data_IF_919863531476
#
_entry.id   IF_919863531476
#
_cell.length_a   1.000
_cell.length_b   1.000
_cell.length_c   1.000
_cell.angle_alpha   90.00
_cell.angle_beta   90.00
_cell.angle_gamma   90.00
#
_symmetry.space_group_name_H-M   'P 1'
#
loop_
_entity.id
_entity.type
_entity.pdbx_description
1 polymer ?
#
# COMPACT_ATOMS: atom_id res chain seq x y z
N UNK A 1 -5.80 0.69 -37.53
CA UNK A 1 -5.52 1.00 -35.70
C UNK A 1 -5.39 1.74 -35.38
N UNK A 2 -6.58 2.01 -34.16
CA UNK A 2 -6.23 2.95 -33.25
C UNK A 2 -4.90 3.11 -32.38
N UNK A 3 -3.92 3.72 -32.33
CA UNK A 3 -2.59 3.88 -31.83
C UNK A 3 -3.66 4.19 -30.27
N UNK A 4 -3.09 2.62 -29.45
CA UNK A 4 -3.83 2.68 -28.27
C UNK A 4 -2.75 3.77 -27.09
N UNK A 5 -3.55 4.93 -26.96
CA UNK A 5 -3.14 5.80 -25.88
C UNK A 5 -2.72 4.94 -24.94
N UNK A 6 -1.80 4.61 -24.57
CA UNK A 6 -0.98 4.76 -23.09
C UNK A 6 -1.73 5.76 -22.14
N UNK A 7 -1.93 5.40 -21.27
CA UNK A 7 -2.44 6.55 -19.73
C UNK A 7 -1.10 7.10 -19.03
N UNK A 8 -0.58 8.08 -18.30
CA UNK A 8 0.17 8.18 -17.71
C UNK A 8 0.21 6.75 -16.39
N UNK A 9 -0.76 7.08 -16.11
CA UNK A 9 -0.70 5.76 -14.66
C UNK A 9 -0.64 4.47 -15.67
N UNK A 10 -1.11 3.82 -16.35
CA UNK A 10 -0.39 3.09 -17.38
C UNK A 10 1.36 2.34 -17.84
N UNK A 11 1.49 3.45 -17.98
CA UNK A 11 3.30 3.39 -18.16
C UNK A 11 4.05 3.58 -16.59
N UNK A 12 3.39 4.14 -15.98
CA UNK A 12 3.97 4.70 -14.51
C UNK A 12 3.63 2.94 -13.45
N UNK A 13 2.46 2.12 -14.30
CA UNK A 13 2.08 0.73 -13.32
C UNK A 13 3.62 0.15 -13.91
N UNK A 14 3.32 -0.02 -15.27
CA UNK A 14 4.58 -0.55 -16.06
C UNK A 14 6.15 -0.27 -15.71
N UNK A 15 6.21 0.80 -14.88
CA UNK A 15 7.60 1.08 -14.94
C UNK A 15 7.99 0.61 -13.50
N UNK A 16 7.23 -0.15 -12.45
CA UNK A 16 7.34 -0.12 -11.13
C UNK A 16 8.37 -1.57 -11.00
N UNK A 17 8.28 -2.25 -11.87
CA UNK A 17 9.63 -2.80 -11.69
C UNK A 17 11.03 -3.01 -12.14
N UNK A 18 11.26 -1.60 -12.78
CA UNK A 18 12.46 -0.70 -12.95
C UNK A 18 12.45 0.09 -11.30
N UNK A 19 12.03 0.76 -11.03
CA UNK A 19 11.68 1.91 -10.17
C UNK A 19 12.39 1.12 -8.69
N UNK A 20 11.69 -0.01 -8.34
CA UNK A 20 11.86 -1.05 -7.90
C UNK A 20 13.73 -1.24 -7.72
N UNK A 21 13.72 -1.93 -8.99
CA UNK A 21 15.31 -2.10 -9.40
C UNK A 21 16.09 -1.06 -8.56
N UNK A 22 15.81 -0.10 -9.66
CA UNK A 22 16.73 1.16 -9.08
C UNK A 22 17.02 1.48 -7.66
N UNK A 23 15.88 1.56 -6.88
CA UNK A 23 15.60 1.81 -5.31
C UNK A 23 16.88 0.74 -4.69
N UNK A 24 16.44 -0.20 -4.79
CA UNK A 24 17.45 -1.49 -4.43
C UNK A 24 18.82 -1.50 -4.72
N UNK A 25 18.76 -1.02 -5.86
CA UNK A 25 20.56 -1.37 -6.29
C UNK A 25 21.62 0.30 -5.52
N UNK A 26 20.52 1.25 -5.58
CA UNK A 26 21.05 2.54 -5.68
C UNK A 26 20.98 2.79 -3.90
N UNK A 27 19.79 2.31 -2.80
CA UNK A 27 19.89 3.17 -1.57
C UNK A 27 20.04 1.67 -0.59
N UNK A 28 21.41 1.01 -1.10
CA UNK A 28 21.95 -0.32 -0.18
C UNK A 28 22.31 0.44 1.10
N UNK A 29 23.25 1.26 0.89
CA UNK A 29 24.15 2.05 1.94
C UNK A 29 22.94 3.22 3.11
N UNK A 30 21.80 3.62 2.24
CA UNK A 30 20.58 4.13 3.49
C UNK A 30 20.16 3.17 4.22
N UNK A 31 19.33 2.27 3.42
CA UNK A 31 19.22 0.95 4.05
C UNK A 31 19.42 0.37 5.42
N UNK A 32 21.02 0.52 5.34
CA UNK A 32 22.34 -0.43 6.13
C UNK A 32 22.13 1.24 7.31
N UNK A 33 22.13 2.21 6.64
CA UNK A 33 22.36 3.34 7.75
C UNK A 33 21.33 3.75 8.58
N UNK A 34 20.16 3.55 8.32
CA UNK A 34 19.00 3.52 8.96
C UNK A 34 18.53 2.54 9.65
N UNK A 35 18.91 1.36 9.21
CA UNK A 35 18.41 -0.08 9.91
C UNK A 35 19.60 0.34 11.01
N UNK A 36 20.25 0.35 11.03
CA UNK A 36 21.81 0.48 12.21
C UNK A 36 21.17 1.43 13.52
N UNK A 37 20.92 2.84 12.94
CA UNK A 37 20.04 3.86 13.00
C UNK A 37 18.89 3.42 14.54
N UNK A 38 17.99 2.56 13.71
CA UNK A 38 17.07 1.62 14.71
C UNK A 38 17.42 1.09 15.36
N UNK A 39 18.18 0.23 14.94
CA UNK A 39 18.90 -0.85 15.97
C UNK A 39 19.43 -0.45 17.17
N UNK A 40 20.59 0.64 17.18
CA UNK A 40 21.25 1.79 18.11
C UNK A 40 19.98 2.32 18.87
N UNK A 41 19.02 3.11 18.06
CA UNK A 41 17.92 3.26 19.08
C UNK A 41 17.03 2.67 20.21
N UNK A 42 17.09 1.40 19.44
CA UNK A 42 16.26 0.19 20.45
C UNK A 42 14.47 0.92 20.15
N UNK A 43 14.31 1.15 19.40
CA UNK A 43 12.83 1.75 19.87
C UNK A 43 11.68 1.36 20.92
N UNK A 44 10.80 1.31 21.65
CA UNK A 44 9.75 0.64 22.25
C UNK A 44 8.69 0.62 21.45
N UNK A 45 8.49 1.50 20.45
CA UNK A 45 7.16 1.82 19.46
C UNK A 45 7.75 2.47 18.28
N UNK A 46 6.79 2.36 17.39
CA UNK A 46 6.86 3.29 16.18
C UNK A 46 5.69 3.65 16.12
N UNK A 47 5.65 5.04 15.09
CA UNK A 47 4.10 5.89 15.20
C UNK A 47 4.48 6.07 13.11
N UNK A 48 3.59 6.24 12.31
CA UNK A 48 3.56 6.42 11.61
C UNK A 48 2.41 7.75 11.16
N UNK A 49 3.36 8.93 9.78
CA UNK A 49 2.25 9.51 9.69
C UNK A 49 2.64 9.91 8.15
N UNK A 50 0.81 9.63 7.49
CA UNK A 50 0.94 9.97 6.29
C UNK A 50 -0.47 10.30 5.71
N UNK A 51 -1.05 10.08 4.50
CA UNK A 51 -2.03 10.86 4.05
C UNK A 51 -2.33 9.96 2.91
N UNK A 52 -3.20 9.21 2.34
CA UNK A 52 -4.35 8.95 1.05
C UNK A 52 -3.35 7.41 1.00
N UNK A 53 -2.81 7.38 -0.24
CA UNK A 53 -2.18 5.89 -0.92
C UNK A 53 -0.49 5.84 0.21
N UNK A 54 -0.21 7.26 0.72
CA UNK A 54 1.41 6.78 1.78
C UNK A 54 0.43 6.15 2.94
N UNK A 55 -0.93 6.34 3.48
CA UNK A 55 -1.09 6.13 5.09
C UNK A 55 -1.33 4.41 4.34
N UNK A 56 -1.70 3.98 3.81
CA UNK A 56 -2.09 2.75 3.35
C UNK A 56 -0.36 1.69 2.71
N UNK A 57 0.22 2.65 2.21
CA UNK A 57 2.19 2.01 2.39
C UNK A 57 2.31 2.46 3.90
N UNK A 58 2.17 3.07 5.09
CA UNK A 58 2.17 3.04 6.20
C UNK A 58 1.76 2.17 7.19
N UNK A 59 0.14 1.77 6.79
CA UNK A 59 -0.17 0.47 7.39
C UNK A 59 0.25 -0.44 6.65
N UNK A 60 0.45 -0.85 5.82
CA UNK A 60 1.54 -1.86 5.51
C UNK A 60 2.84 -2.41 6.21
N UNK A 61 3.09 -1.07 6.14
CA UNK A 61 4.73 -1.12 7.46
C UNK A 61 4.03 -1.49 8.52
N UNK A 62 3.43 -0.57 8.78
CA UNK A 62 2.72 -1.57 10.45
C UNK A 62 2.87 -2.86 10.76
N UNK A 63 2.02 -3.47 10.04
CA UNK A 63 2.07 -4.96 9.65
C UNK A 63 3.74 -6.07 9.93
N UNK A 64 3.98 -5.16 9.10
CA UNK A 64 5.48 -5.51 8.72
C UNK A 64 6.53 -5.71 9.86
N UNK A 65 6.33 -4.05 10.55
CA UNK A 65 7.18 -4.15 12.01
C UNK A 65 6.26 -4.73 12.85
N UNK A 66 5.27 -4.92 13.04
CA UNK A 66 4.56 -5.63 14.39
C UNK A 66 4.83 -7.74 14.27
N UNK A 67 4.79 -7.53 13.07
CA UNK A 67 5.38 -8.76 12.67
C UNK A 67 6.63 -9.33 12.75
N UNK A 68 7.58 -8.30 12.27
CA UNK A 68 8.99 -8.93 12.31
C UNK A 68 9.69 -8.32 13.58
N UNK A 69 9.82 -7.19 13.69
CA UNK A 69 10.01 -6.37 15.05
C UNK A 69 9.90 -6.68 16.19
N UNK A 70 8.24 -6.66 16.45
CA UNK A 70 7.77 -7.37 17.40
C UNK A 70 7.18 -6.16 18.09
N UNK A 71 7.07 -4.66 17.47
CA UNK A 71 7.13 -3.43 18.37
C UNK A 71 5.56 -3.16 17.45
N UNK A 72 4.78 -1.99 18.76
CA UNK A 72 3.66 -2.32 18.27
C UNK A 72 3.67 -0.58 17.39
N UNK A 73 2.99 -0.30 16.36
CA UNK A 73 2.79 0.53 15.48
C UNK A 73 1.63 1.38 15.69
N UNK A 74 1.80 2.60 15.88
CA UNK A 74 0.16 3.63 15.84
C UNK A 74 0.62 4.42 14.44
N UNK A 75 -0.50 4.53 13.85
CA UNK A 75 -0.80 5.76 12.79
C UNK A 75 -0.98 6.82 13.69
N UNK A 76 -0.64 7.87 13.31
CA UNK A 76 -0.60 9.31 14.39
C UNK A 76 -1.18 10.47 13.07
N UNK A 77 -2.76 10.44 13.55
CA UNK A 77 -3.39 11.76 12.64
C UNK A 77 -2.63 12.94 12.94
N UNK A 78 -2.10 13.51 11.61
CA UNK A 78 -1.72 14.84 11.58
C UNK A 78 -2.20 16.09 11.98
N UNK A 79 -3.51 16.08 12.33
CA UNK A 79 -4.12 17.04 12.94
C UNK A 79 -3.71 17.87 14.36
N UNK A 80 -3.24 16.60 14.57
CA UNK A 80 -2.65 16.89 16.13
C UNK A 80 -2.11 17.71 16.34
N UNK A 81 -0.49 17.65 15.32
CA UNK A 81 0.53 18.84 15.42
C UNK A 81 -0.22 19.77 14.62
N UNK A 82 -1.11 19.75 13.56
CA UNK A 82 -1.40 20.75 12.79
C UNK A 82 -2.50 21.79 13.17
N UNK A 83 -3.59 21.16 13.63
CA UNK A 83 -4.86 21.88 14.48
C UNK A 83 -4.74 21.99 16.34
N UNK A 84 -4.41 20.77 16.70
CA UNK A 84 -4.52 20.99 18.03
C UNK A 84 -3.12 21.42 18.60
N UNK A 85 -1.84 21.61 18.03
CA UNK A 85 -0.60 21.42 18.59
C UNK A 85 -0.17 20.80 19.52
N UNK A 86 -0.63 19.78 19.81
CA UNK A 86 -0.08 19.07 20.83
C UNK A 86 1.11 18.57 20.53
N UNK A 87 2.18 18.13 21.56
CA UNK A 87 3.22 17.66 21.12
C UNK A 87 3.30 16.20 22.32
N UNK A 88 3.59 15.23 21.50
CA UNK A 88 3.17 13.59 21.88
C UNK A 88 4.74 13.25 22.44
N UNK A 89 4.79 12.58 23.63
CA UNK A 89 6.19 11.90 24.17
C UNK A 89 6.49 10.86 23.73
N UNK A 90 7.40 11.41 22.35
CA UNK A 90 7.82 10.13 20.88
C UNK A 90 9.34 9.67 21.63
N UNK A 91 10.22 10.14 22.68
CA UNK A 91 11.19 10.16 23.00
C UNK A 91 12.00 8.93 22.59
N UNK A 92 10.91 7.90 23.07
CA UNK A 92 11.44 5.92 23.03
C UNK A 92 10.84 5.98 22.13
N UNK A 93 10.74 6.40 21.12
CA UNK A 93 9.70 5.63 19.82
C UNK A 93 10.71 6.01 18.72
N UNK A 94 10.09 5.32 17.34
CA UNK A 94 10.49 5.79 15.90
C UNK A 94 9.37 6.31 15.59
N UNK A 95 9.81 7.25 14.59
CA UNK A 95 8.52 7.59 13.19
C UNK A 95 9.24 7.57 12.00
N UNK A 96 8.11 7.36 11.25
CA UNK A 96 7.81 6.74 10.39
C UNK A 96 7.32 7.51 8.93
N UNK A 97 7.36 9.11 8.69
CA UNK A 97 6.78 9.80 7.70
C UNK A 97 6.86 9.62 6.25
N UNK A 98 5.69 9.35 5.69
CA UNK A 98 5.81 9.00 4.40
C UNK A 98 4.80 10.18 3.18
N UNK A 99 5.51 10.58 1.98
CA UNK A 99 4.84 11.72 1.11
C UNK A 99 5.56 11.52 0.28
N UNK A 100 4.69 10.82 -0.96
CA UNK A 100 5.48 11.61 -2.11
C UNK A 100 5.92 12.81 -2.59
N UNK A 101 5.47 13.50 -2.50
CA UNK A 101 6.36 15.29 -2.72
C UNK A 101 6.85 15.78 -1.44
N UNK A 102 6.64 15.39 -0.38
CA UNK A 102 7.69 15.50 1.22
C UNK A 102 7.26 17.26 1.10
N UNK A 103 6.15 17.45 0.80
CA UNK A 103 5.80 19.05 1.01
C UNK A 103 4.01 19.19 1.72
N UNK A 104 3.53 18.38 1.78
CA UNK A 104 2.21 18.07 3.00
C UNK A 104 2.62 18.45 4.17
N UNK A 105 1.83 20.26 4.45
CA UNK A 105 2.36 20.94 5.77
C UNK A 105 2.20 20.57 7.03
N UNK A 106 1.03 19.14 6.96
CA UNK A 106 0.61 18.23 8.25
C UNK A 106 1.46 17.30 8.75
N UNK A 107 1.88 17.06 7.05
CA UNK A 107 2.55 15.59 7.66
C UNK A 107 4.04 16.19 7.78
N UNK A 108 4.62 17.32 7.24
CA UNK A 108 6.02 17.80 7.71
C UNK A 108 5.86 18.54 9.46
N UNK A 109 4.91 18.68 9.62
CA UNK A 109 4.84 19.65 10.81
C UNK A 109 4.59 18.78 12.16
N UNK A 110 4.14 17.30 11.78
CA UNK A 110 3.82 16.55 12.94
C UNK A 110 5.12 15.46 12.85
N UNK A 111 6.38 15.20 11.76
CA UNK A 111 7.37 14.82 11.89
C UNK A 111 8.61 15.18 12.12
N UNK A 112 8.38 16.76 12.00
CA UNK A 112 8.83 17.49 13.30
C UNK A 112 8.79 17.66 14.53
N UNK A 113 7.36 17.88 14.98
CA UNK A 113 7.20 17.41 16.41
C UNK A 113 7.61 16.07 16.76
N UNK A 114 7.61 15.17 16.14
CA UNK A 114 7.95 13.66 16.81
C UNK A 114 9.78 14.07 16.73
N UNK A 115 10.16 14.75 15.51
CA UNK A 115 11.83 14.39 15.83
C UNK A 115 12.31 15.45 17.36
N UNK A 116 11.54 16.76 17.33
CA UNK A 116 11.89 17.72 18.15
C UNK A 116 11.44 16.44 20.09
N UNK A 117 10.78 15.50 19.62
CA UNK A 117 10.35 14.95 21.07
C UNK A 117 11.18 13.89 21.23
N UNK A 118 12.40 13.64 20.09
CA UNK A 118 13.52 13.13 20.67
C UNK A 118 12.81 11.57 19.51
N UNK A 119 12.32 11.43 19.22
CA UNK A 119 12.30 10.27 18.38
C UNK A 119 13.27 9.92 16.87
N UNK A 120 13.54 8.90 16.80
CA UNK A 120 14.21 8.77 15.46
C UNK A 120 13.70 8.49 14.24
N UNK A 121 13.26 9.68 14.01
CA UNK A 121 12.33 10.30 12.58
C UNK A 121 12.94 10.15 11.13
N UNK A 122 12.09 9.23 10.52
CA UNK A 122 12.43 9.09 9.12
C UNK A 122 11.59 9.26 7.57
N UNK A 123 11.83 10.14 6.45
CA UNK A 123 11.16 10.85 5.89
C UNK A 123 11.38 9.34 4.89
N UNK A 124 10.36 8.92 4.18
CA UNK A 124 10.06 7.88 3.05
C UNK A 124 9.61 9.08 1.78
N UNK A 125 10.43 9.90 0.93
CA UNK A 125 9.88 10.75 -0.08
C UNK A 125 10.26 10.36 -1.40
N UNK A 126 9.43 10.60 -2.27
CA UNK A 126 9.97 10.73 -4.05
C UNK A 126 10.91 12.12 -4.25
N UNK A 127 10.84 12.92 -3.13
CA UNK A 127 11.28 14.28 -3.38
C UNK A 127 12.89 14.52 -2.37
N UNK A 128 13.46 15.05 -3.03
CA UNK A 128 14.74 15.51 -2.40
C UNK A 128 15.45 16.20 -3.05
N UNK A 129 15.82 17.87 -2.63
CA UNK A 129 15.59 17.90 -1.10
C UNK A 129 14.43 18.16 -1.00
N UNK A 130 13.15 18.68 0.00
CA UNK A 130 11.89 18.37 0.88
C UNK A 130 12.09 19.37 2.53
N UNK A 131 11.10 19.43 2.44
CA UNK A 131 10.91 20.20 3.76
C UNK A 131 10.28 19.08 4.91
N UNK A 132 9.48 17.56 4.35
CA UNK A 132 9.64 16.65 5.05
C UNK A 132 11.38 16.13 5.43
N UNK A 133 11.85 16.23 4.55
CA UNK A 133 13.63 15.50 4.05
C UNK A 133 14.19 15.98 5.84
N UNK A 134 13.76 17.25 6.12
CA UNK A 134 14.41 18.60 6.47
C UNK A 134 13.97 18.62 7.83
N UNK A 135 13.00 18.17 7.93
CA UNK A 135 11.97 17.70 9.41
C UNK A 135 12.33 16.37 9.98
N UNK A 136 12.62 15.85 9.43
CA UNK A 136 13.42 14.04 10.36
C UNK A 136 14.75 13.73 10.19
N UNK A 137 15.58 12.97 11.35
CA UNK A 137 16.59 12.87 11.62
C UNK A 137 17.44 11.99 10.34
N UNK A 138 16.53 11.43 9.40
CA UNK A 138 16.86 10.16 8.46
C UNK A 138 16.00 10.86 7.20
N UNK A 139 16.44 10.63 5.73
CA UNK A 139 15.70 11.17 4.38
C UNK A 139 16.09 9.95 3.84
N UNK A 140 14.76 9.10 3.14
CA UNK A 140 15.46 7.95 1.77
C UNK A 140 14.51 8.79 0.91
N UNK A 141 15.34 8.51 -0.03
CA UNK A 141 14.36 8.34 -1.34
C UNK A 141 14.19 7.16 -2.15
N UNK A 142 12.92 7.06 -2.21
CA UNK A 142 12.09 6.69 -2.51
C UNK A 142 12.61 5.99 -4.49
N UNK A 143 13.00 6.69 -5.09
CA UNK A 143 13.48 6.67 -6.29
C UNK A 143 12.50 6.03 -7.38
N UNK A 144 11.31 6.62 -6.94
CA UNK A 144 9.83 5.86 -8.22
C UNK A 144 10.18 6.77 -9.29
N UNK A 145 10.94 7.75 -9.73
CA UNK A 145 10.95 8.53 -10.39
C UNK A 145 9.32 9.68 -11.04
N UNK A 146 9.23 10.24 -12.32
CA UNK A 146 8.51 11.11 -11.94
C UNK A 146 7.20 10.56 -12.22
N UNK A 147 5.80 10.74 -11.24
CA UNK A 147 4.90 9.98 -10.90
C UNK A 147 3.65 11.08 -11.31
N UNK A 148 2.79 11.27 -13.13
CA UNK A 148 2.42 12.64 -13.14
C UNK A 148 0.90 11.85 -13.29
N UNK A 149 0.34 11.10 -13.48
CA UNK A 149 -0.92 10.32 -12.79
C UNK A 149 -1.35 10.60 -11.55
N UNK A 150 -2.61 11.38 -11.49
CA UNK A 150 -3.21 11.53 -10.35
C UNK A 150 -3.27 10.51 -9.03
N UNK A 151 -3.93 9.24 -9.65
CA UNK A 151 -3.91 8.46 -8.79
C UNK A 151 -2.58 7.67 -8.70
N UNK A 152 -1.50 7.87 -7.38
CA UNK A 152 -0.33 6.71 -6.73
C UNK A 152 0.05 5.40 -7.29
N UNK A 153 0.71 4.87 -7.68
CA UNK A 153 1.13 3.67 -8.32
C UNK A 153 2.42 3.70 -7.82
N UNK A 154 3.69 3.85 -8.17
CA UNK A 154 4.97 3.41 -7.98
C UNK A 154 5.39 3.90 -7.18
N UNK A 155 4.70 5.35 -6.72
CA UNK A 155 5.60 5.78 -5.96
C UNK A 155 5.15 4.83 -4.13
N UNK A 156 3.75 4.19 -4.28
CA UNK A 156 3.03 4.07 -3.04
C UNK A 156 4.01 2.60 -2.91
N UNK A 157 4.28 1.52 -4.11
CA UNK A 157 5.04 0.14 -4.11
C UNK A 157 6.44 0.40 -3.80
N UNK A 158 6.84 1.40 -4.25
CA UNK A 158 8.71 1.75 -4.24
C UNK A 158 8.93 2.33 -2.55
N UNK A 159 7.53 2.99 -1.87
CA UNK A 159 7.35 3.57 -0.40
C UNK A 159 7.46 2.09 0.56
N UNK A 160 6.55 1.37 0.05
CA UNK A 160 6.62 0.02 0.96
C UNK A 160 8.25 -0.54 0.95
N UNK A 161 8.64 -0.90 -0.48
CA UNK A 161 9.90 -1.51 -0.71
C UNK A 161 10.91 -0.90 0.09
N UNK A 162 10.96 0.28 0.37
CA UNK A 162 12.07 1.03 1.07
C UNK A 162 11.92 0.76 2.48
N UNK A 163 10.55 0.66 2.92
CA UNK A 163 10.10 0.17 4.38
C UNK A 163 10.40 -1.21 4.62
N UNK A 164 10.15 -2.12 3.73
CA UNK A 164 10.70 -3.37 3.59
C UNK A 164 12.16 -3.44 4.19
N UNK A 165 13.01 -3.19 3.10
CA UNK A 165 14.23 -3.00 3.09
C UNK A 165 15.06 -2.32 4.09
N UNK A 166 14.62 -1.34 4.44
CA UNK A 166 15.25 -0.61 6.10
C UNK A 166 14.71 -1.79 6.94
N UNK A 167 13.94 -2.19 6.90
CA UNK A 167 13.07 -3.48 8.20
C UNK A 167 13.95 -4.64 8.14
N UNK A 168 14.53 -5.27 6.91
CA UNK A 168 15.50 -6.59 7.18
C UNK A 168 16.74 -5.75 7.60
N UNK A 169 17.38 -4.44 6.98
CA UNK A 169 18.71 -4.13 7.58
C UNK A 169 18.49 -3.85 9.06
N UNK A 170 17.39 -3.42 9.77
CA UNK A 170 16.81 -3.41 11.13
C UNK A 170 17.16 -4.44 11.77
N UNK A 171 16.32 -5.29 11.56
CA UNK A 171 16.24 -6.63 12.10
C UNK A 171 16.86 -8.12 11.77
N UNK A 172 18.53 -7.77 10.94
CA UNK A 172 19.04 -8.26 10.22
C UNK A 172 18.12 -9.79 9.74
N UNK A 173 17.16 -9.63 9.18
CA UNK A 173 16.24 -10.60 8.83
C UNK A 173 16.85 -11.06 7.23
N UNK A 174 17.38 -11.96 7.11
CA UNK A 174 18.49 -12.09 5.90
C UNK A 174 17.20 -13.13 4.79
N UNK A 175 15.75 -13.83 5.40
CA UNK A 175 15.12 -13.95 4.38
C UNK A 175 14.09 -12.88 3.68
N UNK A 176 13.80 -12.04 4.61
CA UNK A 176 13.39 -10.77 4.11
C UNK A 176 13.95 -10.14 3.11
N UNK A 177 15.31 -9.89 3.18
CA UNK A 177 16.23 -9.30 2.76
C UNK A 177 16.56 -9.82 0.85
N UNK A 178 16.26 -10.70 1.55
CA UNK A 178 16.23 -11.73 -0.39
C UNK A 178 15.25 -11.60 -0.60
N UNK A 179 13.82 -11.72 0.11
CA UNK A 179 12.49 -11.43 -0.76
C UNK A 179 12.60 -10.50 -1.21
N UNK A 180 12.76 -9.29 -0.36
CA UNK A 180 12.60 -7.95 -1.38
C UNK A 180 13.67 -7.52 -2.39
N UNK A 181 14.85 -8.09 -2.55
CA UNK A 181 16.09 -8.35 -3.52
C UNK A 181 15.32 -8.91 -4.85
N UNK A 182 14.27 -9.93 -4.41
CA UNK A 182 13.94 -10.91 -5.85
C UNK A 182 11.93 -10.04 -6.24
N UNK A 183 11.69 -8.62 -5.38
CA UNK A 183 10.77 -8.31 -5.88
C UNK A 183 10.28 -7.54 -7.17
N UNK A 184 11.25 -7.11 -8.25
CA UNK A 184 11.82 -6.59 -9.09
C UNK A 184 11.14 -7.69 -10.25
N UNK A 185 11.76 -8.85 -10.01
CA UNK A 185 11.35 -9.99 -10.97
C UNK A 185 9.84 -10.09 -11.04
N UNK A 186 9.67 -10.30 -9.77
CA UNK A 186 8.31 -10.87 -9.39
C UNK A 186 7.26 -9.72 -9.62
N UNK A 187 7.22 -8.30 -9.99
CA UNK A 187 6.49 -6.97 -10.22
C UNK A 187 6.36 -7.44 -11.81
N UNK A 188 7.16 -7.73 -12.20
CA UNK A 188 7.30 -7.94 -13.86
C UNK A 188 6.56 -8.61 -14.43
N UNK A 189 6.66 -10.07 -13.66
CA UNK A 189 5.67 -11.29 -13.57
C UNK A 189 4.73 -11.16 -13.46
N UNK A 190 3.99 -10.24 -12.53
CA UNK A 190 3.02 -9.61 -11.62
C UNK A 190 2.06 -8.62 -12.82
N UNK A 191 2.86 -8.31 -13.28
CA UNK A 191 2.13 -6.91 -14.36
C UNK A 191 1.63 -8.18 -15.55
N UNK A 192 2.18 -9.17 -15.62
CA UNK A 192 0.99 -9.63 -16.76
C UNK A 192 0.05 -10.46 -16.61
N UNK A 193 -0.59 -10.47 -15.53
CA UNK A 193 -1.70 -11.17 -15.09
C UNK A 193 -2.99 -10.44 -15.29
N UNK A 194 -3.95 -11.83 -15.42
CA UNK A 194 -5.27 -10.93 -16.11
C UNK A 194 -6.33 -10.97 -15.24
N UNK A 195 -7.01 -10.04 -14.80
CA UNK A 195 -8.01 -10.19 -13.56
C UNK A 195 -9.44 -9.21 -14.10
N UNK A 196 -9.49 -9.12 -16.22
CA UNK A 196 -11.05 -8.65 -16.39
C UNK A 196 -11.68 -10.02 -16.22
N UNK A 197 -11.86 -10.69 -15.56
CA UNK A 197 -12.72 -11.89 -15.12
C UNK A 197 -13.61 -11.13 -14.40
N UNK A 198 -12.93 -10.29 -13.30
CA UNK A 198 -13.70 -9.38 -11.88
C UNK A 198 -14.46 -8.10 -12.99
N UNK A 199 -14.31 -7.72 -13.82
CA UNK A 199 -14.73 -6.62 -14.07
C UNK A 199 -16.06 -7.42 -15.04
N UNK A 200 -16.19 -8.10 -15.51
CA UNK A 200 -17.17 -8.57 -16.51
C UNK A 200 -18.17 -8.94 -15.55
N UNK A 201 -17.68 -10.06 -14.15
CA UNK A 201 -18.83 -9.80 -13.26
C UNK A 201 -19.41 -9.39 -12.15
N UNK A 202 -18.43 -8.63 -11.93
CA UNK A 202 -19.07 -6.76 -10.99
C UNK A 202 -19.82 -6.16 -12.14
N UNK A 203 -19.85 -6.27 -13.59
CA UNK A 203 -20.28 -5.03 -14.51
C UNK A 203 -20.43 -3.87 -13.78
N UNK A 204 -21.66 -3.49 -13.77
CA UNK A 204 -22.56 -2.28 -13.32
C UNK A 204 -22.14 -1.03 -12.45
N UNK A 205 -21.98 -2.41 -11.42
CA UNK A 205 -21.98 -1.81 -9.80
C UNK A 205 -21.38 -0.78 -9.28
N UNK A 206 -22.24 -0.27 -8.62
CA UNK A 206 -21.68 1.01 -7.97
C UNK A 206 -21.06 1.03 -6.36
N UNK A 207 -20.78 -0.37 -5.89
CA UNK A 207 -20.61 -0.47 -4.86
C UNK A 207 -19.68 -1.87 -4.99
N UNK A 208 -18.49 -2.28 -4.09
CA UNK A 208 -17.64 -3.24 -3.92
C UNK A 208 -17.15 -3.35 -2.41
N UNK A 209 -16.80 -4.79 -2.14
CA UNK A 209 -16.18 -4.61 -0.83
C UNK A 209 -14.85 -5.30 -1.62
N UNK A 210 -13.80 -5.03 -0.83
CA UNK A 210 -12.30 -5.48 -0.92
C UNK A 210 -11.71 -5.88 0.50
N UNK A 211 -11.57 -7.04 0.39
CA UNK A 211 -11.19 -7.95 2.06
C UNK A 211 -9.61 -8.36 1.86
N UNK A 212 -9.56 -7.87 2.83
CA UNK A 212 -7.96 -8.70 2.96
C UNK A 212 -8.00 -8.81 4.28
N UNK A 213 -6.67 -9.40 5.01
CA UNK A 213 -6.32 -9.87 6.37
C UNK A 213 -4.61 -9.09 6.75
N UNK A 214 -3.94 -9.01 7.88
CA UNK A 214 -2.79 -8.96 8.30
C UNK A 214 -2.12 -8.02 6.77
N UNK A 215 -1.19 -7.81 6.60
CA UNK A 215 -0.65 -7.08 5.54
C UNK A 215 -1.42 -6.72 3.88
N UNK A 216 -1.96 -7.51 3.45
CA UNK A 216 -3.03 -7.66 2.44
C UNK A 216 -4.35 -6.95 2.54
N UNK A 217 -5.01 -6.25 4.04
CA UNK A 217 -5.41 -5.51 4.16
C UNK A 217 -4.84 -4.19 3.92
N UNK A 218 -3.78 -4.05 3.98
CA UNK A 218 -3.37 -2.44 3.36
C UNK A 218 -3.08 -2.22 1.97
N UNK A 219 -2.99 -3.70 1.25
CA UNK A 219 -3.37 -3.53 0.20
C UNK A 219 -5.06 -3.61 -0.44
N UNK A 220 -5.76 -4.42 0.05
CA UNK A 220 -7.38 -3.53 -0.20
C UNK A 220 -7.44 -2.23 0.23
N UNK A 221 -6.78 -1.71 1.09
CA UNK A 221 -6.97 -0.22 1.28
C UNK A 221 -6.96 0.12 0.28
N UNK A 222 -5.60 0.11 -0.39
CA UNK A 222 -5.16 0.54 -1.53
C UNK A 222 -6.11 0.82 -2.97
N UNK A 223 -6.37 -0.95 -2.68
CA UNK A 223 -7.33 -1.04 -3.79
C UNK A 223 -8.98 -0.67 -3.71
N UNK A 224 -9.05 0.07 -2.42
CA UNK A 224 -10.66 0.51 -2.88
C UNK A 224 -10.29 1.83 -2.52
N UNK A 225 -9.30 2.73 -2.45
CA UNK A 225 -8.59 3.89 -2.81
C UNK A 225 -8.83 3.96 -3.96
N UNK A 226 -8.00 3.22 -4.93
CA UNK A 226 -8.07 2.95 -6.22
C UNK A 226 -9.61 3.23 -7.72
N UNK A 227 -9.85 2.37 -6.83
CA UNK A 227 -11.39 1.93 -7.43
C UNK A 227 -12.53 3.19 -7.38
N UNK A 228 -12.24 3.94 -6.11
CA UNK A 228 -12.65 5.28 -5.96
C UNK A 228 -12.33 6.52 -6.69
N UNK A 229 -11.04 6.27 -6.97
CA UNK A 229 -10.36 7.99 -7.69
C UNK A 229 -10.24 7.31 -9.42
N UNK A 230 -10.53 6.36 -9.47
CA UNK A 230 -10.54 5.73 -11.33
C UNK A 230 -11.93 5.21 -11.89
N UNK A 231 -12.54 4.71 -11.06
CA UNK A 231 -13.42 4.09 -11.40
C UNK A 231 -14.72 5.35 -10.97
N UNK A 232 -15.06 5.57 -9.95
CA UNK A 232 -16.28 6.39 -9.52
C UNK A 232 -16.44 5.29 -8.56
N UNK A 233 -16.40 3.95 -8.32
CA UNK A 233 -17.23 3.13 -7.69
C UNK A 233 -17.07 3.07 -6.12
N UNK A 234 -18.07 3.19 -5.74
CA UNK A 234 -18.02 3.28 -4.31
C UNK A 234 -17.18 1.72 -3.42
N UNK A 235 -15.87 2.04 -3.42
CA UNK A 235 -14.99 0.68 -2.70
C UNK A 235 -15.10 0.84 -0.90
N UNK A 236 -15.17 -0.25 -0.53
CA UNK A 236 -14.94 -0.75 0.89
C UNK A 236 -13.98 -1.12 1.52
N UNK A 237 -13.01 -1.39 1.94
CA UNK A 237 -11.74 -2.27 2.39
C UNK A 237 -12.43 -2.53 4.06
N UNK A 238 -12.42 -3.94 4.02
CA UNK A 238 -12.18 -4.45 5.28
C UNK A 238 -11.32 -5.24 5.17
N UNK A 239 -11.21 -5.75 6.77
CA UNK A 239 -10.90 -7.23 7.32
C UNK A 239 -11.49 -8.19 7.16
N UNK A 240 -11.43 -9.26 6.41
CA UNK A 240 -11.78 -10.49 6.37
C UNK A 240 -12.73 -11.15 7.52
N UNK A 241 -12.24 -10.71 8.62
CA UNK A 241 -13.06 -10.76 9.99
C UNK A 241 -14.13 -9.68 10.45
N UNK A 242 -13.71 -8.53 10.15
CA UNK A 242 -14.66 -7.61 10.56
C UNK A 242 -15.87 -7.39 9.36
N UNK A 243 -15.76 -7.48 7.97
CA UNK A 243 -17.28 -7.66 7.12
C UNK A 243 -18.24 -8.43 7.59
N UNK A 244 -18.01 -9.71 8.69
CA UNK A 244 -19.13 -10.21 9.37
C UNK A 244 -19.35 -9.50 10.44
N UNK A 245 -18.73 -8.30 11.50
CA UNK A 245 -19.83 -8.00 12.08
C UNK A 245 -20.24 -6.60 11.71
N UNK A 246 -21.12 -6.67 10.67
CA UNK A 246 -21.67 -5.50 10.39
C UNK A 246 -22.05 -5.42 8.93
N UNK A 247 -20.54 -5.19 8.30
CA UNK A 247 -20.83 -4.93 6.66
C UNK A 247 -21.27 -5.77 5.62
N UNK A 248 -21.49 -7.40 6.08
CA UNK A 248 -22.03 -8.50 5.92
C UNK A 248 -23.55 -8.35 5.19
N UNK A 249 -24.21 -7.39 6.19
CA UNK A 249 -25.96 -6.50 6.20
C UNK A 249 -26.15 -6.12 4.69
N UNK A 250 -25.65 -5.97 3.63
CA UNK A 250 -25.62 -5.50 2.39
C UNK A 250 -24.78 -6.11 1.60
N UNK A 251 -23.91 -7.35 1.70
CA UNK A 251 -23.44 -8.40 0.73
C UNK A 251 -25.17 -8.94 0.59
N UNK A 252 -25.52 -8.76 -0.62
CA UNK A 252 -26.66 -10.03 -1.34
C UNK A 252 -26.55 -10.53 -2.90
N UNK A 253 -27.68 -11.21 -3.46
CA UNK A 253 -27.22 -11.41 -4.61
C UNK A 253 -26.27 -10.99 -5.77
N UNK A 254 -25.58 -11.27 -6.41
CA UNK A 254 -24.41 -10.47 -6.89
C UNK A 254 -23.30 -9.72 -6.86
N UNK A 255 -24.09 -8.90 -5.76
CA UNK A 255 -22.98 -8.30 -4.63
C UNK A 255 -21.27 -8.80 -4.80
N UNK A 256 -20.28 -7.93 -5.50
CA UNK A 256 -18.83 -7.68 -5.79
C UNK A 256 -18.37 -8.15 -4.75
N UNK A 257 -17.23 -8.52 -4.55
CA UNK A 257 -16.17 -8.76 -3.88
C UNK A 257 -14.66 -9.08 -4.16
N UNK A 258 -14.10 -8.61 -4.10
CA UNK A 258 -12.60 -8.55 -4.45
C UNK A 258 -11.75 -9.29 -3.10
N UNK A 259 -11.44 -10.22 -3.09
CA UNK A 259 -10.55 -11.13 -1.67
C UNK A 259 -9.19 -11.03 -1.82
N UNK A 260 -8.28 -10.46 -1.27
CA UNK A 260 -6.69 -10.60 -1.93
C UNK A 260 -6.32 -11.44 -0.35
N UNK A 261 -5.41 -12.42 -0.80
CA UNK A 261 -5.29 -13.61 0.38
C UNK A 261 -3.66 -13.68 -0.17
N UNK A 262 -2.94 -13.09 0.52
CA UNK A 262 -1.86 -13.43 0.65
C UNK A 262 -0.90 -15.02 1.03
N UNK A 263 -0.12 -15.82 0.49
CA UNK A 263 0.25 -17.08 1.40
C UNK A 263 0.99 -16.63 2.38
N UNK A 264 -0.11 -16.50 3.68
CA UNK A 264 0.49 -16.57 4.87
C UNK A 264 -0.50 -17.44 5.94
N UNK A 265 -0.52 -16.95 7.24
CA UNK A 265 -1.15 -17.30 8.12
C UNK A 265 -2.13 -17.03 8.44
N UNK A 266 -3.07 -16.15 7.24
CA UNK A 266 -4.52 -15.27 7.08
C UNK A 266 -4.88 -15.92 6.11
N UNK A 267 -4.25 -16.54 5.25
CA UNK A 267 -5.20 -17.42 3.36
C UNK A 267 -6.21 -17.97 4.15
N UNK A 268 -6.23 -19.21 4.64
CA UNK A 268 -7.41 -19.91 5.23
C UNK A 268 -8.61 -19.19 5.76
N UNK A 269 -7.99 -17.82 6.44
CA UNK A 269 -9.38 -17.37 7.22
C UNK A 269 -10.10 -16.50 6.23
N UNK A 270 -9.10 -15.93 4.84
CA UNK A 270 -9.77 -15.29 3.88
C UNK A 270 -10.48 -16.05 3.01
N UNK A 271 -9.78 -17.41 2.92
CA UNK A 271 -10.73 -18.09 1.97
C UNK A 271 -11.57 -18.80 2.68
N UNK A 272 -12.29 -19.33 3.78
CA UNK A 272 -13.40 -19.54 4.36
C UNK A 272 -14.57 -18.36 4.71
N UNK A 273 -14.03 -17.10 4.96
CA UNK A 273 -15.10 -15.80 4.48
C UNK A 273 -15.44 -15.20 3.17
N UNK A 274 -14.84 -15.49 2.09
CA UNK A 274 -15.38 -15.40 0.57
C UNK A 274 -15.97 -16.65 0.21
N UNK A 275 -15.92 -17.77 1.12
CA UNK A 275 -16.85 -18.91 0.62
C UNK A 275 -18.43 -18.62 1.42
N UNK A 276 -18.23 -17.81 2.49
CA UNK A 276 -19.30 -17.85 3.42
C UNK A 276 -20.15 -16.67 2.14
N UNK A 277 -19.23 -15.54 1.86
CA UNK A 277 -19.92 -14.70 0.82
C UNK A 277 -20.73 -15.14 -0.02
N UNK A 278 -20.20 -16.06 -0.80
CA UNK A 278 -20.53 -16.91 -1.86
C UNK A 278 -21.74 -17.78 -1.89
N UNK A 279 -21.71 -18.06 -0.79
CA UNK A 279 -22.97 -19.02 -0.15
C UNK A 279 -23.99 -17.94 0.41
N UNK A 280 -24.06 -16.63 0.07
CA UNK A 280 -25.03 -15.21 0.66
C UNK A 280 -25.57 -14.95 -0.99
N UNK A 281 -24.96 -15.42 -2.20
CA UNK A 281 -25.00 -15.17 -3.66
C UNK A 281 -24.31 -14.45 -3.69
N UNK A 282 -23.48 -13.94 -3.20
CA UNK A 282 -22.08 -12.74 -3.51
C UNK A 282 -20.91 -13.53 -4.90
N UNK A 283 -20.88 -12.10 -5.82
CA UNK A 283 -19.69 -12.54 -6.51
C UNK A 283 -18.41 -12.42 -5.98
N UNK A 284 -17.78 -13.07 -6.00
CA UNK A 284 -16.30 -13.39 -5.26
C UNK A 284 -15.32 -13.55 -5.53
N UNK A 285 -14.59 -13.31 -5.90
CA UNK A 285 -13.25 -13.35 -6.54
C UNK A 285 -12.13 -13.22 -5.55
N UNK A 286 -11.14 -14.18 -5.26
CA UNK A 286 -10.16 -14.28 -4.20
C UNK A 286 -8.81 -15.00 -5.28
N UNK A 287 -7.17 -13.91 -4.44
CA UNK A 287 -6.30 -14.96 -4.95
C UNK A 287 -5.48 -15.65 -4.14
N UNK A 288 -6.26 -16.57 -3.70
CA UNK A 288 -5.93 -18.18 -3.09
C UNK A 288 -6.73 -19.34 -3.95
N UNK A 289 -5.38 -20.70 -3.94
CA UNK A 289 -6.55 -21.76 -4.12
C UNK A 289 -7.05 -22.68 -2.98
N UNK A 290 -7.20 -21.49 -1.84
CA UNK A 290 -7.78 -22.58 -0.39
C UNK A 290 -9.31 -22.06 -0.59
N UNK A 291 -9.80 -21.51 -1.32
CA UNK A 291 -11.07 -21.64 -1.41
C UNK A 291 -11.91 -22.21 -2.05
N UNK A 292 -13.15 -22.84 -2.23
CA UNK A 292 -13.22 -24.24 -2.63
C UNK A 292 -14.82 -23.36 -3.43
N UNK A 293 -15.45 -22.35 -3.54
CA UNK A 293 -16.30 -21.61 -4.04
C UNK A 293 -16.12 -20.62 -4.64
N UNK A 294 -15.36 -19.51 -4.69
CA UNK A 294 -14.74 -18.23 -4.87
C UNK A 294 -14.45 -18.30 -5.92
N UNK A 295 -14.31 -17.65 -7.36
CA UNK A 295 -13.67 -17.50 -8.48
C UNK A 295 -12.12 -17.32 -8.04
N UNK A 296 -10.73 -18.25 -8.68
CA UNK A 296 -9.49 -17.90 -8.32
C UNK A 296 -9.57 -16.69 -9.07
N UNK A 297 -8.59 -15.61 -8.90
CA UNK A 297 -7.33 -14.42 -9.69
C UNK A 297 -6.03 -15.40 -9.94
N UNK A 298 -5.43 -15.50 -10.69
CA UNK A 298 -3.78 -15.75 -10.76
C UNK A 298 -3.33 -14.94 -9.71
N UNK A 299 -2.17 -14.87 -9.68
CA UNK A 299 -1.07 -14.28 -8.70
C UNK A 299 0.10 -15.07 -8.59
N UNK A 300 1.45 -13.97 -8.29
CA UNK A 300 2.36 -14.22 -7.70
C UNK A 300 2.39 -14.65 -6.70
N UNK A 301 3.89 -16.02 -6.53
CA UNK A 301 4.47 -16.67 -5.57
C UNK A 301 5.67 -15.96 -5.50
N UNK A 302 5.99 -14.96 -4.45
CA UNK A 302 7.50 -14.51 -3.62
C UNK A 302 8.12 -15.50 -3.47
N UNK A 303 7.72 -16.40 -2.31
CA UNK A 303 8.07 -17.41 -1.56
C UNK A 303 8.37 -16.54 -0.38
N UNK A 304 7.73 -15.47 -0.08
CA UNK A 304 7.93 -14.77 1.47
C UNK A 304 6.74 -13.90 1.86
N UNK A 305 5.90 -13.99 2.97
CA UNK A 305 4.36 -13.32 3.42
C UNK A 305 4.37 -12.21 2.75
N UNK A 306 5.63 -11.05 3.23
CA UNK A 306 5.14 -9.78 2.94
C UNK A 306 5.65 -9.30 1.45
N UNK A 307 6.18 -10.47 0.97
CA UNK A 307 6.62 -9.98 -0.88
C UNK A 307 5.14 -10.12 -1.07
N UNK A 308 4.56 -11.49 -1.10
CA UNK A 308 3.58 -11.71 -1.88
C UNK A 308 2.50 -11.24 -1.70
N UNK A 309 2.41 -10.65 -0.57
CA UNK A 309 1.06 -9.44 -0.27
C UNK A 309 0.84 -8.44 -0.76
N UNK A 310 2.74 -8.04 -0.63
CA UNK A 310 2.51 -6.45 -1.41
C UNK A 310 2.92 -6.37 -3.48
N UNK A 311 3.07 -8.07 -4.24
CA UNK A 311 2.95 -8.57 -5.38
C UNK A 311 1.27 -8.30 -5.26
N UNK A 312 0.59 -8.56 -4.99
CA UNK A 312 -0.94 -8.36 -5.54
C UNK A 312 -1.26 -7.09 -5.49
N UNK A 313 -0.88 -6.21 -5.91
CA UNK A 313 -1.30 -5.08 -6.00
C UNK A 313 -1.14 -4.49 -7.81
N UNK A 314 -0.01 -5.38 -8.23
CA UNK A 314 0.33 -4.95 -9.62
C UNK A 314 -0.74 -5.28 -10.37
N UNK A 315 -1.28 -6.57 -10.26
CA UNK A 315 -2.14 -6.78 -11.01
C UNK A 315 -3.37 -6.48 -10.79
N UNK A 316 -3.72 -5.83 -9.80
CA UNK A 316 -5.11 -4.73 -9.62
C UNK A 316 -4.83 -3.58 -10.66
N UNK A 317 -3.43 -3.24 -10.22
CA UNK A 317 -3.80 -1.76 -11.06
C UNK A 317 -3.43 -1.55 -12.61
N UNK A 318 -2.90 -3.03 -13.27
CA UNK A 318 -2.63 -3.08 -14.53
C UNK A 318 -4.58 -3.53 -15.05
N UNK A 319 -5.41 -3.80 -13.85
CA UNK A 319 -6.79 -4.62 -13.82
C UNK A 319 -7.72 -3.19 -14.17
N UNK A 320 -7.88 -1.92 -13.02
CA UNK A 320 -8.21 -0.88 -12.28
C UNK A 320 -8.05 -0.13 -13.45
N UNK A 321 -6.47 0.21 -13.98
CA UNK A 321 -6.38 1.22 -14.79
C UNK A 321 -7.26 0.80 -16.24
N UNK A 322 -7.60 -0.32 -16.70
CA UNK A 322 -8.35 -1.12 -17.87
C UNK A 322 -9.59 -0.90 -17.43
N UNK A 323 -9.96 -1.44 -16.46
CA UNK A 323 -11.74 -1.12 -16.43
C UNK A 323 -11.69 0.70 -15.96
N UNK A 324 -11.22 1.36 -15.72
CA UNK A 324 -11.57 2.86 -15.45
C UNK A 324 -11.47 3.11 -17.00
N UNK A 325 -11.01 2.71 -17.95
CA UNK A 325 -11.15 3.27 -19.45
C UNK A 325 -11.92 2.90 -20.05
N UNK A 326 -12.55 1.50 -19.97
CA UNK A 326 -13.77 0.85 -20.50
C UNK A 326 -14.91 1.25 -19.65
N UNK A 327 -15.30 1.98 -18.85
CA UNK A 327 -16.34 3.04 -17.82
C UNK A 327 -16.15 4.18 -18.49
N UNK A 328 -15.26 4.63 -19.42
CA UNK A 328 -14.55 6.20 -20.36
C UNK A 328 -14.31 7.14 -19.14
N UNK A 329 -13.99 6.59 -17.83
CA UNK A 329 -13.14 7.56 -17.26
C UNK A 329 -11.97 7.48 -17.29
N UNK A 330 -11.15 8.56 -17.35
CA UNK A 330 -9.56 9.02 -17.35
C UNK A 330 -8.94 9.10 -15.88
N UNK A 331 -8.54 7.77 -15.90
CA UNK A 331 -7.44 7.21 -14.55
C UNK A 331 -6.53 8.52 -14.44
N UNK A 332 -5.86 9.35 -15.64
CA UNK A 332 -4.81 10.45 -15.06
C UNK A 332 -5.03 11.64 -14.41
N UNK A 333 -6.41 11.88 -14.71
CA UNK A 333 -6.90 13.42 -14.24
C UNK A 333 -8.89 13.11 -13.45
N UNK A 334 -8.82 11.78 -12.78
CA UNK A 334 -9.84 11.54 -11.83
C UNK A 334 -11.08 13.02 -11.64
N UNK A 335 -12.04 13.13 -11.58
CA UNK A 335 -13.06 14.47 -11.28
C UNK A 335 -12.66 14.53 -9.80
N UNK A 336 -12.89 15.94 -9.36
CA UNK A 336 -13.11 16.49 -8.29
C UNK A 336 -11.35 16.14 -7.64
N UNK A 337 -10.26 15.56 -8.20
CA UNK A 337 -9.26 15.14 -7.69
C UNK A 337 -8.17 15.92 -8.07
N UNK A 338 -6.85 16.57 -7.70
CA UNK A 338 -5.59 17.38 -7.90
C UNK A 338 -4.73 16.34 -7.80
N UNK A 339 -3.18 16.52 -8.71
CA UNK A 339 -1.99 15.59 -7.68
C UNK A 339 -1.44 16.01 -6.11
N UNK A 340 -1.61 17.18 -5.91
CA UNK A 340 -1.25 17.74 -4.57
C UNK A 340 -2.73 18.28 -3.94
N UNK A 341 -3.08 17.90 -2.58
CA UNK A 341 -3.67 18.56 -1.94
C UNK A 341 -3.19 19.02 -0.50
N UNK A 342 -3.11 20.23 -0.76
CA UNK A 342 -2.92 21.03 0.74
C UNK A 342 -4.07 20.95 1.45
N UNK A 343 -3.69 19.98 2.60
CA UNK A 343 -4.62 20.02 3.47
C UNK A 343 -4.24 20.61 4.72
N UNK A 344 -4.37 21.92 5.48
CA UNK A 344 -3.73 22.57 6.71
C UNK A 344 -4.53 21.41 8.40
#
# INVERSE_FOLDING_TARGET
MQATVHTNMRREINEIPEAAARLLDRSRKDFAAIGGALRAKDPAFVVTVARGSSDHAALFLKYAIELTAKLPVASIGPSLASIYGTELKLGRGAAIAISQSGKSPDIVALAGTATRAGATSIALTNTLPSPLADACSHSLDILAGPENAVAATKSYVNSVVAGLAVLGEWTCDAALKRAVEGLPEHFASANKLDWREFAADAGEAESIYVLGRGPALAIANEAALKFKETTGIHAEAFSAAEVLHGPVAIVGTRFPVLALAARDAAEDSIARVADELVAKGAFVHITSRLSANAKQLPFVETGHPLTDALALILPFYMFVEAWSRSRGHNPDAPANLRKVTETR
#
